data_IF_846501832581
#
_entry.id   IF_846501832581
#
_cell.length_a   1.000
_cell.length_b   1.000
_cell.length_c   1.000
_cell.angle_alpha   90.00
_cell.angle_beta   90.00
_cell.angle_gamma   90.00
#
_symmetry.space_group_name_H-M   'P 1'
#
loop_
_entity.id
_entity.type
_entity.pdbx_description
1 polymer ?
#
# COMPACT_ATOMS: atom_id res chain seq x y z
N UNK A 1 2.97 -17.33 -8.73
CA UNK A 1 2.04 -17.91 -8.24
C UNK A 1 1.01 -16.10 -8.40
N UNK A 2 -0.28 -16.60 -8.74
CA UNK A 2 -0.75 -15.39 -9.47
C UNK A 2 -1.63 -15.36 -7.67
N UNK A 3 -1.29 -13.67 -7.58
CA UNK A 3 -1.76 -13.13 -6.15
C UNK A 3 -2.89 -13.22 -5.96
N UNK A 4 -3.91 -13.33 -5.23
CA UNK A 4 -5.16 -12.81 -5.37
C UNK A 4 -5.21 -11.65 -4.93
N UNK A 5 -6.11 -10.66 -5.72
CA UNK A 5 -6.13 -9.29 -6.13
C UNK A 5 -6.49 -8.57 -5.29
N UNK A 6 -7.12 -9.07 -4.02
CA UNK A 6 -7.06 -8.24 -2.57
C UNK A 6 -6.38 -9.12 -1.50
N UNK A 7 -5.77 -10.04 -1.71
CA UNK A 7 -5.08 -10.61 -0.49
C UNK A 7 -4.05 -9.97 -0.32
N UNK A 8 -3.60 -8.89 1.14
CA UNK A 8 -2.00 -8.58 1.49
C UNK A 8 -1.98 -9.33 2.47
N UNK A 9 -0.70 -9.69 2.21
CA UNK A 9 0.37 -10.92 3.25
C UNK A 9 1.46 -9.93 3.42
N UNK A 10 1.65 -10.55 4.99
CA UNK A 10 3.26 -10.09 5.53
C UNK A 10 4.33 -10.65 4.61
N UNK A 11 5.27 -9.90 4.14
CA UNK A 11 6.37 -10.10 2.69
C UNK A 11 6.10 -9.57 1.33
N UNK A 12 4.48 -9.07 1.32
CA UNK A 12 4.26 -8.41 0.16
C UNK A 12 5.07 -7.50 -0.46
N UNK A 13 5.33 -6.80 -1.67
CA UNK A 13 5.76 -5.24 -1.91
C UNK A 13 4.42 -4.78 -2.87
N UNK A 14 3.95 -3.61 -2.57
CA UNK A 14 3.11 -3.21 -3.15
C UNK A 14 3.72 -1.57 -3.47
N UNK A 15 3.32 -0.94 -4.57
CA UNK A 15 3.08 0.61 -5.28
C UNK A 15 2.65 1.05 -5.17
N UNK A 16 2.71 2.58 -3.68
CA UNK A 16 2.07 3.35 -3.97
C UNK A 16 2.68 4.95 -5.31
N UNK A 17 1.65 5.03 -6.06
CA UNK A 17 1.20 6.12 -7.11
C UNK A 17 0.92 7.39 -6.37
N UNK A 18 2.00 7.76 -5.94
CA UNK A 18 2.03 9.25 -5.11
C UNK A 18 1.79 10.19 -5.92
N UNK A 19 0.65 11.08 -5.97
CA UNK A 19 0.66 12.60 -6.19
C UNK A 19 1.32 13.36 -5.44
N UNK A 20 1.11 13.29 -4.48
CA UNK A 20 2.35 14.29 -3.83
C UNK A 20 3.87 14.49 -3.89
N UNK A 21 4.14 12.95 -3.70
CA UNK A 21 6.04 13.43 -4.15
C UNK A 21 6.01 12.88 -5.66
N UNK A 22 4.98 13.01 -6.47
CA UNK A 22 4.84 12.82 -8.01
C UNK A 22 5.99 11.45 -8.65
N UNK A 23 6.19 10.63 -7.48
CA UNK A 23 6.71 9.49 -7.96
C UNK A 23 6.23 7.79 -7.46
N UNK A 24 6.46 6.89 -7.71
CA UNK A 24 5.93 5.67 -7.75
C UNK A 24 7.16 5.35 -5.96
N UNK A 25 6.22 4.72 -5.06
CA UNK A 25 7.13 4.66 -3.73
C UNK A 25 7.00 3.37 -3.59
N UNK A 26 7.72 2.28 -3.41
CA UNK A 26 7.72 1.03 -2.90
C UNK A 26 7.71 0.72 -1.67
N UNK A 27 6.41 0.14 -1.13
CA UNK A 27 6.58 -0.68 0.47
C UNK A 27 6.36 -2.06 0.33
N UNK A 28 7.45 -3.08 1.18
CA UNK A 28 7.39 -3.73 1.74
C UNK A 28 6.28 -3.81 3.10
N UNK A 29 5.40 -4.76 2.83
CA UNK A 29 5.01 -5.06 4.28
C UNK A 29 5.25 -6.22 4.98
N UNK A 30 5.56 -5.69 6.42
CA UNK A 30 5.93 -6.07 7.43
C UNK A 30 5.57 -6.54 8.55
N UNK A 31 4.47 -6.20 8.63
CA UNK A 31 3.08 -6.56 9.90
C UNK A 31 1.44 -6.65 9.49
N UNK A 32 0.98 -7.18 9.80
CA UNK A 32 -0.69 -6.95 9.56
C UNK A 32 -1.48 -7.23 11.02
N UNK A 33 -2.14 -6.31 11.43
CA UNK A 33 -2.62 -6.66 12.60
C UNK A 33 -4.34 -5.84 12.81
N UNK A 34 -5.03 -6.55 13.95
CA UNK A 34 -6.50 -5.60 13.83
C UNK A 34 -5.93 -4.66 15.25
N UNK A 35 -6.60 -3.74 15.06
CA UNK A 35 -6.70 -2.51 16.29
C UNK A 35 -7.72 -2.02 16.65
N UNK A 36 -8.23 -1.90 18.19
CA UNK A 36 -9.25 -1.49 18.12
C UNK A 36 -9.16 0.01 18.67
N UNK A 37 -10.25 0.71 17.50
CA UNK A 37 -10.65 2.24 17.64
C UNK A 37 -12.10 2.71 18.68
N UNK A 38 -12.32 3.73 18.85
CA UNK A 38 -13.29 4.14 19.10
C UNK A 38 -14.75 3.66 18.13
N UNK A 39 -14.08 3.73 16.65
CA UNK A 39 -14.92 3.60 15.64
C UNK A 39 -15.07 2.12 15.50
N UNK A 40 -14.96 1.30 16.37
CA UNK A 40 -14.41 0.03 15.86
C UNK A 40 -13.21 -0.54 15.49
N UNK A 41 -13.12 -1.77 15.12
CA UNK A 41 -11.91 -3.06 15.35
C UNK A 41 -11.89 -2.05 13.48
N UNK A 42 -10.23 -2.10 13.61
CA UNK A 42 -9.80 -1.77 12.20
C UNK A 42 -8.32 -3.09 11.49
N UNK A 43 -8.15 -3.10 10.52
CA UNK A 43 -7.24 -3.73 9.97
C UNK A 43 -6.26 -2.71 9.96
N UNK A 44 -5.32 -2.70 10.44
CA UNK A 44 -3.74 -2.25 10.07
C UNK A 44 -2.61 -3.14 9.84
N UNK A 45 -2.11 -2.02 8.42
CA UNK A 45 -1.23 -2.53 7.90
C UNK A 45 0.30 -1.99 8.14
N UNK A 46 1.55 -2.50 8.46
CA UNK A 46 2.69 -1.98 8.64
C UNK A 46 3.23 -1.82 7.42
N UNK A 47 3.80 -0.71 6.93
CA UNK A 47 4.53 -0.87 5.54
C UNK A 47 6.44 -0.31 5.80
N UNK A 48 7.22 -0.67 4.67
CA UNK A 48 8.85 -0.19 5.32
C UNK A 48 9.03 0.58 3.89
N UNK A 49 9.70 1.36 4.02
CA UNK A 49 9.95 2.21 2.47
C UNK A 49 10.89 2.90 2.45
N UNK A 50 11.68 3.47 1.14
CA UNK A 50 12.22 5.16 1.49
C UNK A 50 12.10 5.67 2.52
N UNK A 51 10.60 6.08 2.71
CA UNK A 51 10.37 6.92 4.05
C UNK A 51 10.42 6.85 4.73
N UNK A 52 11.14 5.54 5.21
CA UNK A 52 11.19 5.18 6.64
C UNK A 52 9.87 3.71 7.08
N UNK A 53 9.64 3.19 8.17
CA UNK A 53 8.54 2.61 8.41
C UNK A 53 7.23 3.21 9.08
N UNK A 54 6.12 2.86 8.34
CA UNK A 54 4.51 3.65 8.89
C UNK A 54 3.73 2.41 8.47
N UNK A 55 2.29 3.25 9.58
CA UNK A 55 1.37 2.50 9.87
C UNK A 55 0.04 3.00 9.10
N UNK A 56 -0.75 2.00 8.08
CA UNK A 56 -1.81 2.81 7.60
C UNK A 56 -2.71 1.66 7.64
N UNK A 57 -3.77 2.57 7.50
CA UNK A 57 -5.11 1.41 7.32
C UNK A 57 -4.76 0.25 5.86
N UNK A 58 -5.34 -0.89 6.22
CA UNK A 58 -5.82 -1.75 5.24
C UNK A 58 -6.30 -1.16 3.81
N UNK A 59 -7.77 -0.36 3.71
CA UNK A 59 -8.03 0.35 3.22
C UNK A 59 -7.44 1.32 1.61
N UNK A 60 -6.29 1.71 2.94
CA UNK A 60 -5.19 2.75 2.18
C UNK A 60 -4.58 1.99 0.97
N UNK A 61 -3.96 0.78 2.04
CA UNK A 61 -3.29 0.10 0.71
C UNK A 61 -3.97 -1.32 -0.22
N UNK A 62 -5.54 -1.43 0.20
CA UNK A 62 -5.75 -2.04 -1.25
C UNK A 62 -5.72 -1.41 -2.47
N UNK A 63 -5.75 -0.02 -2.55
CA UNK A 63 -5.96 0.88 -3.79
C UNK A 63 -4.31 0.99 -4.10
N UNK A 64 -3.40 -0.08 -4.10
CA UNK A 64 -1.90 0.28 -4.24
C UNK A 64 -1.62 -0.77 -5.62
N UNK A 65 -0.65 -0.41 -5.95
CA UNK A 65 -0.73 -2.05 -7.14
C UNK A 65 0.58 -2.65 -6.67
N UNK A 66 0.20 -4.05 -7.41
CA UNK A 66 1.40 -5.26 -7.06
C UNK A 66 2.55 -4.75 -8.18
N UNK A 67 2.21 -4.21 -9.03
CA UNK A 67 3.68 -4.04 -10.23
C UNK A 67 3.93 -2.40 -10.11
N UNK A 68 5.44 -1.99 -10.70
CA UNK A 68 5.77 -0.67 -10.77
C UNK A 68 5.57 0.18 -12.00
N UNK A 69 4.93 -0.61 -13.23
CA UNK A 69 4.33 -0.15 -14.32
C UNK A 69 3.03 0.11 -14.30
N UNK A 70 2.00 -0.87 -13.55
CA UNK A 70 0.99 -0.37 -13.49
C UNK A 70 0.66 1.08 -12.43
N UNK A 71 1.85 0.94 -11.23
CA UNK A 71 1.40 2.45 -10.53
C UNK A 71 1.98 3.50 -11.56
N UNK A 72 2.99 3.52 -12.06
CA UNK A 72 3.52 4.50 -12.58
C UNK A 72 2.83 4.99 -13.88
N UNK A 73 1.68 3.70 -14.31
CA UNK A 73 0.70 3.92 -15.25
C UNK A 73 -0.27 5.04 -14.84
N UNK A 74 -0.90 4.35 -13.51
CA UNK A 74 -1.70 5.39 -13.17
C UNK A 74 -1.64 6.53 -12.63
N UNK A 75 -0.25 7.02 -12.12
CA UNK A 75 0.32 8.62 -11.73
C UNK A 75 0.39 9.46 -13.29
N UNK A 76 0.89 8.62 -14.16
CA UNK A 76 0.76 9.77 -15.21
C UNK A 76 -1.19 9.77 -15.47
N UNK A 77 -1.78 9.03 -15.37
CA UNK A 77 -2.54 9.39 -16.34
C UNK A 77 -3.52 10.24 -14.96
N UNK A 78 -3.91 10.09 -13.81
CA UNK A 78 -3.83 11.42 -12.60
C UNK A 78 -3.61 13.03 -12.41
N UNK A 79 -2.28 13.30 -13.30
CA UNK A 79 -1.02 14.24 -13.86
C UNK A 79 -1.71 15.15 -15.04
N UNK A 80 -2.98 14.24 -15.90
CA UNK A 80 -3.64 14.81 -16.84
C UNK A 80 -4.93 15.40 -16.53
#
# INVERSE_FOLDING_TARGET
MRKEKFKIQVGDVLYEASIMYGKVIEHKVVNVFLEDYVSGWKTMVVTESYLGRNTKFCTDVINWFDTVEEAEKSLKEKRR
#
